data_IF_802747839336
#
_entry.id   IF_802747839336
#
_cell.length_a   1.000
_cell.length_b   1.000
_cell.length_c   1.000
_cell.angle_alpha   90.00
_cell.angle_beta   90.00
_cell.angle_gamma   90.00
#
_symmetry.space_group_name_H-M   'P 1'
#
loop_
_entity.id
_entity.type
_entity.pdbx_description
1 polymer ?
#
# COMPACT_ATOMS: atom_id res chain seq x y z
N UNK A 1 -2.26 -28.77 -0.10
CA UNK A 1 -2.45 -27.06 -0.43
C UNK A 1 -1.37 -26.38 0.05
N UNK A 2 -0.53 -25.33 -0.79
CA UNK A 2 0.33 -24.66 0.15
C UNK A 2 -0.24 -23.52 0.44
N UNK A 3 0.81 -22.99 1.74
CA UNK A 3 0.18 -21.92 2.53
C UNK A 3 0.92 -20.21 1.67
N UNK A 4 0.18 -19.50 1.41
CA UNK A 4 0.36 -18.01 0.88
C UNK A 4 0.70 -17.24 1.74
N UNK A 5 1.27 -16.11 2.44
CA UNK A 5 1.73 -15.22 3.02
C UNK A 5 1.27 -14.25 2.14
N UNK A 6 0.50 -13.05 2.79
CA UNK A 6 0.59 -11.97 2.09
C UNK A 6 1.00 -11.05 3.22
N UNK A 7 1.00 -9.60 2.84
CA UNK A 7 1.36 -8.09 3.77
C UNK A 7 0.64 -7.35 3.62
N UNK A 8 0.37 -6.79 4.56
CA UNK A 8 0.01 -5.15 4.56
C UNK A 8 0.75 -4.33 5.12
N UNK A 9 1.50 -3.21 4.09
CA UNK A 9 2.38 -2.41 4.15
C UNK A 9 0.95 -0.48 4.29
N UNK A 10 1.14 -0.15 5.50
CA UNK A 10 0.88 1.49 5.74
C UNK A 10 1.42 2.75 4.78
N UNK A 11 0.54 3.30 4.14
CA UNK A 11 1.20 4.19 3.51
C UNK A 11 1.29 5.40 4.82
N UNK A 12 2.05 5.42 5.93
CA UNK A 12 2.58 6.20 6.67
C UNK A 12 4.12 7.15 6.60
N UNK A 13 4.86 6.24 5.92
CA UNK A 13 6.04 6.84 6.13
C UNK A 13 6.17 7.34 4.58
N UNK A 14 7.33 8.59 4.22
CA UNK A 14 7.71 9.01 2.96
C UNK A 14 8.30 7.71 2.46
N UNK A 15 8.52 7.72 0.89
CA UNK A 15 8.85 7.01 0.14
C UNK A 15 10.23 6.39 0.60
N UNK A 16 11.33 7.58 0.59
CA UNK A 16 12.47 7.48 0.64
C UNK A 16 12.93 7.63 2.71
N UNK A 17 11.78 7.55 3.14
CA UNK A 17 12.34 7.51 4.60
C UNK A 17 11.55 6.18 5.24
N UNK A 18 11.81 5.06 4.44
CA UNK A 18 12.05 3.92 4.68
C UNK A 18 10.58 3.15 4.13
N UNK A 19 9.49 3.63 3.42
CA UNK A 19 8.32 3.30 2.60
C UNK A 19 9.37 2.31 1.33
N UNK A 20 10.07 2.21 0.55
CA UNK A 20 10.53 1.37 -0.44
C UNK A 20 11.09 0.43 0.37
N UNK A 21 12.15 0.62 1.31
CA UNK A 21 12.59 -0.65 2.19
C UNK A 21 11.95 -1.55 2.64
N UNK A 22 10.33 -1.06 3.26
CA UNK A 22 9.71 -1.88 3.51
C UNK A 22 8.80 -2.85 1.98
N UNK A 23 8.47 -2.36 1.10
CA UNK A 23 8.12 -2.76 -0.03
C UNK A 23 8.98 -3.90 -0.37
N UNK A 24 9.92 -3.62 -0.88
CA UNK A 24 11.42 -4.61 -1.25
C UNK A 24 11.68 -5.24 -0.34
N UNK A 25 11.85 -5.17 0.98
CA UNK A 25 11.87 -6.59 2.09
C UNK A 25 10.70 -7.32 1.76
N UNK A 26 9.44 -6.59 1.78
CA UNK A 26 8.03 -7.58 1.46
C UNK A 26 8.74 -8.59 0.12
N UNK A 27 8.95 -8.47 -0.44
CA UNK A 27 9.44 -9.01 -1.83
C UNK A 27 10.17 -10.13 -1.32
N UNK A 28 11.38 -9.45 -0.64
CA UNK A 28 12.63 -10.21 -0.58
C UNK A 28 12.37 -11.04 0.68
N UNK A 29 11.05 -11.42 1.51
CA UNK A 29 10.61 -12.34 2.13
C UNK A 29 9.99 -13.06 1.78
N UNK A 30 9.59 -13.00 0.64
CA UNK A 30 8.90 -14.28 -0.50
C UNK A 30 7.22 -14.09 0.13
N UNK A 31 6.47 -12.67 0.27
CA UNK A 31 5.43 -12.48 0.38
C UNK A 31 4.94 -12.60 -1.17
N UNK A 32 3.56 -13.51 -0.85
CA UNK A 32 2.79 -13.79 -2.51
C UNK A 32 2.24 -12.60 -2.92
N UNK A 33 1.42 -11.71 -2.15
CA UNK A 33 0.91 -10.29 -1.63
C UNK A 33 1.41 -9.38 -1.17
N UNK A 34 1.71 -7.94 -1.88
CA UNK A 34 1.62 -6.87 -0.86
C UNK A 34 0.34 -6.45 -0.71
N UNK A 35 -0.18 -5.43 0.24
CA UNK A 35 -1.71 -4.64 0.08
C UNK A 35 -1.18 -3.28 0.76
N UNK A 36 -1.98 -2.10 0.35
CA UNK A 36 -2.11 -0.94 1.27
C UNK A 36 -3.71 -0.78 1.45
N UNK A 37 -3.64 0.09 2.46
CA UNK A 37 -5.43 0.96 2.47
C UNK A 37 -5.76 2.14 1.47
N UNK A 38 -6.44 2.06 0.52
CA UNK A 38 -7.22 2.40 -0.47
C UNK A 38 -7.65 3.79 0.49
N UNK A 39 -8.20 4.25 1.18
CA UNK A 39 -8.91 5.03 1.97
C UNK A 39 -9.22 4.89 3.35
N UNK A 40 -8.89 4.56 4.58
CA UNK A 40 -8.74 5.39 6.00
C UNK A 40 -8.33 6.11 6.64
N UNK A 41 -9.32 7.03 6.76
CA UNK A 41 -8.15 8.29 7.31
C UNK A 41 -8.24 7.63 8.65
N UNK A 42 -7.19 6.89 9.15
CA UNK A 42 -6.93 5.91 10.79
C UNK A 42 -6.66 7.23 11.77
N UNK A 43 -8.02 7.33 11.99
CA UNK A 43 -8.35 8.21 13.21
C UNK A 43 -6.82 8.63 14.15
N UNK A 44 -5.96 8.04 14.38
CA UNK A 44 -5.08 7.64 15.09
C UNK A 44 -3.44 8.32 14.38
N UNK A 45 -3.87 8.17 12.89
CA UNK A 45 -2.75 8.79 12.26
C UNK A 45 -2.73 10.33 11.79
N UNK A 46 -3.67 10.99 12.44
CA UNK A 46 -4.34 12.26 12.11
C UNK A 46 -3.41 13.30 11.26
N UNK A 47 -2.40 13.55 12.10
CA UNK A 47 -1.27 14.22 12.79
C UNK A 47 0.03 13.75 11.38
N UNK A 48 0.17 12.56 10.70
CA UNK A 48 1.25 12.20 10.16
C UNK A 48 0.78 11.84 8.22
N UNK A 49 1.46 11.93 7.47
CA UNK A 49 1.55 11.68 6.08
C UNK A 49 0.92 10.60 6.20
N UNK A 50 -0.70 10.43 5.52
CA UNK A 50 -1.08 9.56 4.76
C UNK A 50 -1.42 9.63 3.05
N UNK A 51 -0.28 8.43 2.50
CA UNK A 51 -0.26 8.60 1.01
C UNK A 51 -1.35 7.73 0.37
N UNK A 52 -1.87 8.37 -0.87
CA UNK A 52 -2.95 7.75 -1.42
C UNK A 52 -2.47 6.16 -1.46
N UNK A 53 -3.39 5.10 -1.89
CA UNK A 53 -2.71 3.89 -2.08
C UNK A 53 -2.77 3.97 -3.84
N UNK A 54 -3.01 4.51 -4.97
CA UNK A 54 -2.51 4.95 -6.53
C UNK A 54 -1.02 4.63 -6.43
N UNK A 55 -0.39 6.24 -5.91
CA UNK A 55 0.60 6.39 -5.70
C UNK A 55 1.29 6.26 -4.63
N UNK A 56 1.12 4.79 -3.90
CA UNK A 56 2.09 3.72 -3.32
C UNK A 56 2.05 2.93 -3.76
N UNK A 57 1.51 2.20 -4.33
CA UNK A 57 0.71 0.64 -5.57
C UNK A 57 1.91 1.06 -6.63
N UNK A 58 1.98 2.91 -7.28
CA UNK A 58 2.67 2.49 -8.59
C UNK A 58 4.19 2.83 -8.26
N UNK A 59 4.66 3.34 -6.69
CA UNK A 59 6.25 3.60 -6.57
C UNK A 59 6.59 1.74 -5.81
N UNK A 60 5.39 1.38 -5.18
CA UNK A 60 6.17 0.16 -5.27
C UNK A 60 5.76 -1.27 -6.57
N UNK A 61 5.23 -1.02 -7.15
CA UNK A 61 5.73 -1.49 -8.79
C UNK A 61 6.61 -1.07 -9.44
N UNK A 62 7.30 0.16 -9.22
CA UNK A 62 8.51 0.52 -9.56
C UNK A 62 9.72 -0.53 -8.73
N UNK A 63 9.42 -0.83 -7.53
CA UNK A 63 10.44 -1.36 -6.71
C UNK A 63 10.37 -2.52 -6.23
N UNK A 64 9.56 -3.43 -6.60
CA UNK A 64 9.60 -4.91 -6.60
C UNK A 64 9.25 -5.20 -8.14
N UNK A 65 9.54 -6.58 -8.49
CA UNK A 65 9.60 -7.53 -9.83
C UNK A 65 8.71 -8.60 -9.89
N UNK A 66 7.95 -9.49 -8.92
CA UNK A 66 7.28 -10.39 -9.08
C UNK A 66 5.88 -10.21 -7.79
N UNK A 67 6.48 -9.63 -6.27
CA UNK A 67 5.45 -9.48 -5.40
C UNK A 67 4.00 -8.68 -6.43
N UNK A 68 2.55 -9.60 -6.03
CA UNK A 68 1.47 -8.87 -6.43
C UNK A 68 1.32 -7.61 -5.84
N UNK A 69 0.29 -6.84 -6.23
CA UNK A 69 0.07 -5.67 -5.45
C UNK A 69 -1.44 -5.40 -5.65
N UNK A 70 -1.95 -4.80 -4.50
CA UNK A 70 -3.20 -4.33 -4.44
C UNK A 70 -3.80 -3.83 -3.21
N UNK A 71 -4.81 -3.31 -2.93
CA UNK A 71 -5.26 -2.59 -2.02
C UNK A 71 -6.35 -3.26 -1.35
N UNK A 72 -6.09 -3.88 0.04
CA UNK A 72 -6.91 -4.28 1.17
C UNK A 72 -8.10 -3.18 1.61
N UNK A 73 -8.59 -3.56 1.19
CA UNK A 73 -10.49 -2.66 1.05
C UNK A 73 -9.76 -1.19 0.50
N UNK A 74 -10.87 -1.50 -0.86
CA UNK A 74 -11.51 -0.37 -1.61
C UNK A 74 -12.57 0.31 -1.26
N UNK A 75 -12.58 2.00 -0.64
CA UNK A 75 -13.89 2.61 -0.79
C UNK A 75 -13.90 3.90 -1.71
N UNK A 76 -14.53 3.13 -3.02
CA UNK A 76 -14.57 4.28 -3.98
C UNK A 76 -15.32 4.99 -3.48
N UNK A 77 -14.71 6.44 -3.35
CA UNK A 77 -15.66 7.56 -3.42
C UNK A 77 -16.38 7.93 -4.58
N UNK A 78 -17.60 7.82 -4.73
CA UNK A 78 -18.37 7.99 -6.03
C UNK A 78 -18.01 9.15 -6.56
N UNK A 79 -17.72 9.63 -7.93
CA UNK A 79 -16.99 11.04 -8.54
C UNK A 79 -18.42 11.88 -7.88
N UNK A 80 -17.67 12.88 -7.33
CA UNK A 80 -18.65 14.39 -6.70
C UNK A 80 -19.08 15.04 -8.10
N UNK A 81 -20.74 15.05 -8.27
CA UNK A 81 -21.78 15.67 -9.38
C UNK A 81 -20.61 16.91 -9.67
N UNK A 82 -20.11 16.60 -10.85
CA UNK A 82 -20.09 17.93 -11.37
C UNK A 82 -21.34 19.19 -11.91
N UNK A 83 -21.59 20.11 -10.56
CA UNK A 83 -22.55 21.35 -11.42
C UNK A 83 -22.05 22.27 -11.79
#
# INVERSE_FOLDING_TARGET
>A
MSLRLSAVILPYRRWHEGGRAAWTRAEQLGFHTGYTYDHLSWRTFRDGPWFGAVPTLTAAATATERMRLGTLVTSVKPCSHIS
#
